data_IF_524925760491
#
_entry.id   IF_524925760491
#
_cell.length_a   1.000
_cell.length_b   1.000
_cell.length_c   1.000
_cell.angle_alpha   90.00
_cell.angle_beta   90.00
_cell.angle_gamma   90.00
#
_symmetry.space_group_name_H-M   'P 1'
#
loop_
_entity.id
_entity.type
_entity.pdbx_description
1 polymer ?
#
# COMPACT_ATOMS: atom_id res chain seq x y z
N UNK A 1 52.38 19.21 -17.15
CA UNK A 1 50.87 18.60 -17.29
C UNK A 1 51.67 17.02 -17.53
N UNK A 2 51.63 16.22 -16.55
CA UNK A 2 52.42 15.07 -16.95
C UNK A 2 51.12 13.69 -16.74
N UNK A 3 51.54 13.69 -18.15
CA UNK A 3 50.01 12.60 -18.41
C UNK A 3 50.41 11.14 -17.93
N UNK A 4 49.62 10.59 -17.03
CA UNK A 4 49.11 9.47 -16.79
C UNK A 4 49.20 7.87 -17.97
N UNK A 5 49.84 7.50 -17.39
CA UNK A 5 50.10 6.21 -19.09
C UNK A 5 49.32 5.55 -18.85
N UNK A 6 49.04 5.01 -20.23
CA UNK A 6 47.56 4.50 -20.34
C UNK A 6 47.69 2.88 -19.55
N UNK A 7 48.55 2.23 -19.00
CA UNK A 7 48.64 1.30 -18.73
C UNK A 7 48.41 1.34 -16.84
N UNK A 8 48.56 2.35 -16.59
CA UNK A 8 47.93 2.57 -15.05
C UNK A 8 46.86 3.35 -14.85
N UNK A 9 46.03 3.47 -15.74
CA UNK A 9 44.47 4.03 -16.08
C UNK A 9 44.06 2.33 -16.17
N UNK A 10 44.13 1.65 -17.55
CA UNK A 10 43.96 0.10 -17.12
C UNK A 10 44.06 -0.34 -15.88
N UNK A 11 45.10 -0.54 -14.82
CA UNK A 11 45.35 -1.02 -13.74
C UNK A 11 44.08 -0.14 -12.81
N UNK A 12 43.75 0.79 -12.85
CA UNK A 12 42.94 1.69 -12.20
C UNK A 12 41.40 0.71 -12.12
N UNK A 13 41.43 1.11 -13.32
CA UNK A 13 40.05 0.13 -13.99
C UNK A 13 39.69 -1.13 -13.30
N UNK A 14 40.52 -1.92 -13.47
CA UNK A 14 40.72 -3.13 -13.25
C UNK A 14 40.39 -3.56 -11.81
N UNK A 15 41.21 -2.85 -11.22
CA UNK A 15 41.02 -3.20 -9.36
C UNK A 15 39.81 -2.32 -8.80
N UNK A 16 38.81 -1.24 -9.59
CA UNK A 16 37.77 -0.70 -9.14
C UNK A 16 36.85 -1.76 -9.81
N UNK A 17 36.73 -2.84 -10.71
CA UNK A 17 35.85 -3.82 -11.06
C UNK A 17 36.60 -4.68 -10.29
N UNK A 18 37.27 -5.04 -9.34
CA UNK A 18 37.63 -6.44 -8.55
C UNK A 18 37.09 -5.30 -7.31
N UNK A 19 36.94 -4.77 -6.85
CA UNK A 19 36.46 -3.94 -5.43
C UNK A 19 35.20 -4.24 -5.45
N UNK A 20 34.29 -3.94 -7.03
CA UNK A 20 32.90 -4.06 -7.01
C UNK A 20 32.28 -5.42 -6.72
N UNK A 21 32.96 -6.55 -6.81
CA UNK A 21 32.60 -8.37 -6.90
C UNK A 21 32.38 -8.43 -5.46
N UNK A 22 32.77 -7.64 -4.43
CA UNK A 22 32.85 -8.46 -3.18
C UNK A 22 31.40 -7.71 -2.21
N UNK A 23 30.27 -7.06 -2.53
CA UNK A 23 29.16 -6.62 -1.89
C UNK A 23 28.43 -8.58 -2.53
N UNK A 24 28.70 -8.97 -1.99
CA UNK A 24 28.01 -10.16 -1.40
C UNK A 24 26.81 -9.68 -0.67
N UNK A 25 25.97 -9.59 -0.45
CA UNK A 25 24.34 -9.51 0.17
C UNK A 25 24.82 -10.63 0.92
N UNK A 26 25.10 -10.08 2.51
CA UNK A 26 25.12 -11.46 3.63
C UNK A 26 23.34 -11.50 3.25
N UNK A 27 23.11 -13.09 3.50
CA UNK A 27 21.88 -13.50 3.70
C UNK A 27 21.00 -12.89 4.69
N UNK A 28 20.30 -12.43 4.50
CA UNK A 28 19.74 -10.98 5.31
C UNK A 28 18.98 -11.81 6.29
N UNK A 29 18.88 -11.86 7.74
CA UNK A 29 18.30 -11.99 8.80
C UNK A 29 17.61 -10.84 9.08
N UNK A 30 15.89 -11.26 9.01
CA UNK A 30 14.67 -10.30 9.24
C UNK A 30 14.22 -10.83 10.43
N UNK A 31 13.52 -9.86 11.16
CA UNK A 31 12.64 -10.46 12.35
C UNK A 31 11.33 -9.50 12.02
N UNK A 32 10.42 -9.73 12.43
CA UNK A 32 9.24 -9.46 12.71
C UNK A 32 8.04 -9.84 13.31
N UNK A 33 6.82 -8.66 13.96
CA UNK A 33 5.59 -9.22 14.54
C UNK A 33 4.71 -9.53 13.56
N UNK A 34 3.80 -10.37 14.39
CA UNK A 34 2.42 -10.83 13.40
C UNK A 34 1.54 -8.81 13.59
N UNK A 35 1.81 -8.45 14.44
CA UNK A 35 1.26 -7.02 15.07
C UNK A 35 2.04 -6.28 16.21
N UNK A 36 2.17 -4.96 16.00
CA UNK A 36 2.73 -4.32 16.55
C UNK A 36 2.22 -3.59 18.15
N UNK A 37 0.84 -3.69 18.25
CA UNK A 37 0.01 -3.41 19.29
C UNK A 37 -1.03 -4.86 19.59
N UNK A 38 -1.03 -5.16 21.45
CA UNK A 38 -1.58 -6.21 21.78
C UNK A 38 -2.61 -5.72 22.93
N UNK A 39 -3.07 -6.96 23.76
CA UNK A 39 -3.64 -6.33 25.43
C UNK A 39 -2.71 -7.40 25.71
N UNK A 40 -2.40 -7.02 27.46
CA UNK A 40 -1.61 -7.71 28.24
C UNK A 40 -3.16 -9.49 28.24
N UNK A 41 -1.83 -10.12 28.34
CA UNK A 41 -2.59 -11.79 28.26
C UNK A 41 -2.52 -12.08 26.65
N UNK A 42 -2.43 -11.33 26.00
CA UNK A 42 -2.45 -12.38 24.94
C UNK A 42 -1.54 -12.55 24.46
N UNK A 43 -1.13 -13.13 23.50
CA UNK A 43 0.28 -13.85 22.45
C UNK A 43 0.76 -12.69 21.65
N UNK A 44 1.65 -12.39 21.30
CA UNK A 44 2.38 -12.33 20.03
C UNK A 44 3.41 -13.01 19.03
N UNK A 45 3.16 -13.40 17.68
CA UNK A 45 4.14 -13.96 17.22
C UNK A 45 5.25 -13.37 16.52
N UNK A 46 6.43 -13.61 16.93
CA UNK A 46 7.55 -13.17 16.76
C UNK A 46 8.54 -14.42 15.67
N UNK A 47 8.41 -13.48 14.61
CA UNK A 47 9.08 -14.61 13.50
C UNK A 47 10.92 -13.62 13.54
N UNK A 48 11.51 -15.19 12.75
CA UNK A 48 13.05 -14.93 12.34
C UNK A 48 13.13 -15.43 11.30
N UNK A 49 13.65 -14.96 10.19
CA UNK A 49 13.46 -15.19 8.85
C UNK A 49 15.23 -15.46 8.46
N UNK A 50 15.81 -16.78 8.11
CA UNK A 50 17.52 -16.28 7.79
C UNK A 50 17.58 -17.04 6.14
N UNK A 51 18.12 -16.51 5.77
CA UNK A 51 18.74 -16.48 4.10
C UNK A 51 19.41 -18.40 3.74
N UNK A 52 19.50 -18.87 5.12
CA UNK A 52 20.69 -20.14 5.31
C UNK A 52 19.79 -21.44 5.51
N UNK A 53 19.89 -22.74 4.61
CA UNK A 53 19.13 -23.88 5.03
C UNK A 53 19.48 -24.01 6.44
N UNK A 54 20.67 -23.74 6.97
CA UNK A 54 20.90 -24.52 8.38
C UNK A 54 21.65 -24.00 9.19
N UNK A 55 21.01 -22.61 9.59
CA UNK A 55 21.03 -21.22 10.14
C UNK A 55 20.47 -21.97 11.89
N UNK A 56 21.98 -21.44 12.83
CA UNK A 56 21.68 -21.81 14.00
C UNK A 56 20.27 -21.15 14.24
N UNK A 57 19.36 -21.77 15.21
CA UNK A 57 18.44 -21.00 15.70
C UNK A 57 18.55 -19.35 16.65
N UNK A 58 17.72 -18.78 16.51
CA UNK A 58 17.99 -17.84 17.39
C UNK A 58 17.91 -17.76 18.90
N UNK A 59 18.66 -16.82 19.41
CA UNK A 59 18.89 -17.10 20.59
C UNK A 59 18.05 -15.66 21.44
N UNK A 60 16.96 -16.92 21.92
CA UNK A 60 15.34 -16.20 22.48
C UNK A 60 15.51 -15.57 23.84
N UNK A 61 16.62 -16.52 24.50
CA UNK A 61 17.10 -15.83 26.07
C UNK A 61 16.83 -14.62 26.24
N UNK A 62 17.36 -13.31 25.65
CA UNK A 62 16.78 -11.84 26.12
C UNK A 62 15.65 -11.79 26.23
N UNK A 63 14.34 -12.00 25.67
CA UNK A 63 13.49 -11.82 25.44
C UNK A 63 12.59 -12.52 26.76
N UNK A 64 13.41 -13.48 27.49
CA UNK A 64 12.79 -14.06 28.74
C UNK A 64 12.35 -13.12 29.74
N UNK A 65 13.06 -11.86 29.80
CA UNK A 65 12.91 -10.87 30.88
C UNK A 65 11.42 -9.99 30.92
N UNK A 66 10.86 -9.82 30.17
CA UNK A 66 9.90 -9.35 29.74
C UNK A 66 8.88 -9.92 29.19
N UNK A 67 9.00 -11.67 28.40
CA UNK A 67 8.42 -11.81 28.30
C UNK A 67 8.29 -13.51 28.87
N UNK A 68 6.44 -13.92 28.79
CA UNK A 68 7.18 -15.56 28.30
C UNK A 68 7.09 -16.10 27.12
N UNK A 69 7.96 -17.23 27.03
CA UNK A 69 8.24 -17.85 25.71
C UNK A 69 6.91 -19.32 25.71
N UNK A 70 6.06 -18.58 24.71
CA UNK A 70 4.83 -19.71 24.53
C UNK A 70 5.21 -20.72 22.68
N UNK A 71 5.74 -21.88 23.28
CA UNK A 71 5.98 -22.11 21.95
C UNK A 71 6.86 -22.04 21.00
N UNK A 72 7.63 -22.99 20.43
CA UNK A 72 8.79 -22.42 19.18
C UNK A 72 8.44 -23.58 17.70
N UNK A 73 8.37 -22.89 16.97
CA UNK A 73 8.07 -23.70 15.70
C UNK A 73 8.98 -23.09 14.74
N UNK A 74 9.71 -23.76 13.98
CA UNK A 74 10.36 -23.73 12.81
C UNK A 74 10.02 -24.13 11.32
N UNK A 75 10.33 -23.73 10.50
CA UNK A 75 10.28 -24.17 9.41
C UNK A 75 11.08 -23.88 8.27
N UNK A 76 11.41 -24.70 7.40
CA UNK A 76 12.64 -24.99 6.07
C UNK A 76 12.15 -24.80 4.43
N UNK A 77 12.28 -23.85 3.63
CA UNK A 77 12.12 -24.09 2.82
C UNK A 77 13.64 -23.81 1.31
N UNK A 78 13.34 -24.76 0.98
CA UNK A 78 14.19 -24.88 -0.46
C UNK A 78 13.13 -24.61 -1.39
N UNK A 79 13.67 -23.76 -2.43
CA UNK A 79 13.50 -23.56 -3.57
C UNK A 79 14.50 -23.45 -4.73
N UNK A 80 14.38 -24.33 -5.76
CA UNK A 80 15.29 -25.08 -7.13
C UNK A 80 14.74 -24.14 -8.28
N UNK A 81 15.65 -22.84 -8.80
CA UNK A 81 15.17 -22.40 -9.98
C UNK A 81 16.60 -22.17 -10.41
N UNK A 82 16.51 -22.62 -11.93
CA UNK A 82 17.18 -22.87 -12.70
C UNK A 82 18.99 -23.36 -12.33
N UNK A 83 18.94 -24.24 -11.86
CA UNK A 83 19.99 -24.88 -10.73
C UNK A 83 20.64 -24.03 -9.76
N UNK A 84 20.68 -22.75 -8.97
CA UNK A 84 20.40 -21.99 -7.96
C UNK A 84 19.24 -22.72 -7.32
N UNK A 85 20.15 -22.85 -5.94
CA UNK A 85 19.44 -23.60 -4.98
C UNK A 85 19.25 -22.58 -3.82
N UNK A 86 18.20 -21.76 -3.32
CA UNK A 86 17.66 -21.11 -2.40
C UNK A 86 17.44 -21.77 -0.93
N UNK A 87 17.88 -21.49 -0.10
CA UNK A 87 17.08 -21.72 1.21
C UNK A 87 16.26 -20.55 1.90
N UNK A 88 15.39 -20.85 2.90
CA UNK A 88 15.37 -20.30 3.91
C UNK A 88 14.56 -21.09 4.90
N UNK A 89 15.08 -20.36 6.23
CA UNK A 89 14.46 -21.18 7.09
C UNK A 89 13.88 -20.14 8.51
N UNK A 90 12.53 -20.34 8.34
CA UNK A 90 11.74 -19.34 9.93
C UNK A 90 11.86 -19.89 10.74
N UNK A 91 12.18 -19.27 11.88
CA UNK A 91 11.70 -19.66 13.18
C UNK A 91 10.33 -18.40 14.01
N UNK A 92 8.97 -19.17 14.01
CA UNK A 92 8.31 -18.55 14.74
C UNK A 92 7.81 -18.80 16.62
N UNK A 93 8.02 -17.66 17.43
CA UNK A 93 7.80 -18.09 18.74
C UNK A 93 6.77 -17.14 19.24
N UNK A 94 5.97 -17.66 20.08
CA UNK A 94 5.12 -17.10 21.04
C UNK A 94 5.44 -16.01 21.73
N UNK A 95 5.58 -14.57 21.85
CA UNK A 95 5.55 -14.26 23.10
C UNK A 95 4.77 -13.63 24.29
N UNK A 96 4.63 -13.67 25.06
CA UNK A 96 3.50 -13.47 26.12
C UNK A 96 3.93 -12.22 26.94
N UNK A 97 3.80 -10.93 26.92
CA UNK A 97 4.16 -9.90 27.58
C UNK A 97 3.71 -10.17 29.37
N UNK A 98 4.33 -10.08 30.32
CA UNK A 98 4.65 -10.28 31.43
C UNK A 98 3.62 -8.89 32.31
N UNK A 99 3.77 -7.83 31.67
CA UNK A 99 3.15 -6.23 32.30
C UNK A 99 2.64 -5.80 31.11
N UNK A 100 1.76 -4.56 30.93
CA UNK A 100 1.65 -3.39 30.30
C UNK A 100 2.96 -2.57 29.68
N UNK A 101 2.72 -1.61 28.68
CA UNK A 101 3.57 -0.76 28.61
C UNK A 101 4.70 -1.06 26.57
N UNK A 102 5.20 -0.50 26.37
CA UNK A 102 5.66 -0.36 25.46
C UNK A 102 7.29 -0.98 25.47
N UNK A 103 7.48 -2.05 24.95
CA UNK A 103 8.30 -2.96 25.07
C UNK A 103 9.52 -3.36 23.64
N UNK A 104 10.38 -2.76 23.75
CA UNK A 104 11.44 -3.07 22.42
C UNK A 104 12.36 -4.36 22.35
N UNK A 105 12.10 -5.20 21.30
CA UNK A 105 12.47 -6.32 21.32
C UNK A 105 13.82 -6.19 20.35
N UNK A 106 14.93 -6.68 21.63
CA UNK A 106 16.05 -6.47 21.04
C UNK A 106 16.63 -6.89 19.34
N UNK A 107 17.94 -6.64 18.94
CA UNK A 107 18.16 -7.19 18.05
C UNK A 107 18.61 -8.78 18.61
N UNK A 108 18.42 -9.49 17.55
CA UNK A 108 18.48 -11.40 17.76
C UNK A 108 19.92 -11.55 16.75
N UNK A 109 20.80 -12.68 17.67
CA UNK A 109 21.62 -13.48 16.80
C UNK A 109 21.67 -14.28 16.03
N UNK A 110 21.50 -14.89 14.35
CA UNK A 110 21.00 -16.05 14.37
C UNK A 110 22.00 -15.95 13.18
N UNK A 111 23.35 -16.93 13.32
CA UNK A 111 23.88 -17.20 12.09
C UNK A 111 25.09 -16.38 12.63
N UNK A 112 25.39 -15.02 13.10
CA UNK A 112 26.74 -14.16 13.15
C UNK A 112 26.09 -13.08 12.46
N UNK A 113 24.93 -12.87 11.78
CA UNK A 113 24.06 -11.69 11.69
C UNK A 113 22.81 -11.77 12.53
N UNK A 114 22.73 -10.17 12.70
CA UNK A 114 21.41 -9.77 13.82
C UNK A 114 20.31 -8.94 12.92
N UNK A 115 19.29 -9.22 13.90
CA UNK A 115 17.74 -8.57 13.15
C UNK A 115 17.82 -7.53 13.37
N UNK A 116 16.85 -6.52 13.42
CA UNK A 116 17.25 -4.96 14.04
C UNK A 116 15.78 -5.05 14.84
N UNK A 117 16.01 -3.75 15.96
CA UNK A 117 15.05 -4.27 16.73
C UNK A 117 13.51 -3.80 16.23
N UNK A 118 12.38 -4.41 17.12
CA UNK A 118 11.30 -4.37 16.69
C UNK A 118 10.69 -3.86 17.82
N UNK A 119 9.69 -2.64 17.77
CA UNK A 119 8.74 -2.32 18.90
C UNK A 119 7.38 -2.59 18.83
N UNK A 120 6.85 -3.15 20.11
CA UNK A 120 5.49 -3.35 20.95
C UNK A 120 5.11 -2.57 21.68
N UNK A 121 3.76 -2.58 21.41
CA UNK A 121 3.12 -1.68 22.29
C UNK A 121 2.27 -2.85 23.42
N UNK A 122 1.91 -2.72 24.24
CA UNK A 122 0.96 -3.76 24.95
C UNK A 122 0.19 -2.75 25.92
N UNK A 123 -1.14 -3.03 25.92
CA UNK A 123 -2.02 -2.05 26.28
C UNK A 123 -2.58 -2.65 27.53
N UNK A 124 -3.11 -2.04 28.91
CA UNK A 124 -3.60 -2.50 29.43
C UNK A 124 -5.18 -3.18 28.98
N UNK A 125 -5.30 -4.25 29.55
CA UNK A 125 -7.20 -5.30 29.55
C UNK A 125 -8.03 -4.13 29.21
N UNK A 126 -8.92 -4.25 28.38
CA UNK A 126 -9.77 -3.09 28.16
C UNK A 126 -11.23 -3.12 29.12
N UNK A 127 -11.37 -2.30 30.08
CA UNK A 127 -12.40 -2.54 30.91
C UNK A 127 -14.00 -2.34 30.08
N UNK A 128 -13.98 -2.20 29.10
CA UNK A 128 -14.97 -1.90 28.36
C UNK A 128 -15.83 -3.43 28.06
N UNK A 129 -15.28 -4.86 28.00
CA UNK A 129 -15.98 -5.86 28.10
C UNK A 129 -15.63 -7.03 28.93
N UNK A 130 -16.13 -6.94 30.35
CA UNK A 130 -16.14 -7.75 30.72
C UNK A 130 -17.10 -8.68 30.40
N UNK A 131 -15.78 -10.22 29.56
CA UNK A 131 -16.07 -10.76 28.74
C UNK A 131 -16.80 -11.96 30.25
N UNK A 132 -17.97 -12.76 29.46
CA UNK A 132 -18.28 -13.68 30.86
C UNK A 132 -17.29 -14.56 31.41
N UNK A 133 -16.25 -14.43 32.12
CA UNK A 133 -15.27 -15.13 32.29
C UNK A 133 -15.84 -16.70 32.63
N UNK A 134 -15.74 -17.64 32.04
CA UNK A 134 -16.57 -18.96 32.29
C UNK A 134 -17.30 -19.75 30.94
N UNK A 135 -17.20 -19.04 29.89
CA UNK A 135 -17.86 -19.66 28.43
C UNK A 135 -16.87 -20.23 28.17
N UNK A 136 -16.99 -21.54 27.66
CA UNK A 136 -16.04 -22.36 26.67
C UNK A 136 -16.12 -21.65 24.96
N UNK A 137 -16.58 -21.37 24.66
CA UNK A 137 -17.13 -20.06 23.56
C UNK A 137 -17.81 -18.75 24.41
N UNK A 138 -16.80 -17.31 23.58
CA UNK A 138 -17.76 -16.19 24.06
C UNK A 138 -17.20 -15.06 22.55
N UNK A 139 -17.86 -13.99 22.00
CA UNK A 139 -17.61 -13.01 21.35
C UNK A 139 -17.89 -11.72 22.04
N UNK A 140 -16.49 -10.75 21.80
CA UNK A 140 -16.00 -9.53 22.33
C UNK A 140 -16.35 -8.56 21.13
N UNK A 141 -16.95 -7.42 21.22
CA UNK A 141 -17.06 -6.38 20.18
C UNK A 141 -16.43 -5.15 20.41
N UNK A 142 -15.77 -4.33 19.42
CA UNK A 142 -15.14 -3.64 20.36
C UNK A 142 -15.40 -1.82 19.14
N UNK A 143 -15.80 -0.92 19.30
CA UNK A 143 -15.66 0.11 18.08
C UNK A 143 -14.86 1.49 18.34
N UNK A 144 -14.35 2.03 17.42
CA UNK A 144 -14.13 3.12 17.57
C UNK A 144 -13.65 4.04 16.56
N UNK A 145 -14.13 5.38 16.52
CA UNK A 145 -14.57 5.94 17.62
C UNK A 145 -16.31 5.65 18.25
N UNK A 146 -16.46 5.90 19.44
CA UNK A 146 -18.47 5.44 19.60
C UNK A 146 -19.39 6.52 19.28
N UNK A 147 -18.34 7.56 18.86
CA UNK A 147 -18.77 9.06 18.19
C UNK A 147 -18.58 10.24 17.57
N UNK A 148 -18.67 9.09 15.99
CA UNK A 148 -18.08 9.14 15.07
C UNK A 148 -19.02 10.66 14.23
N UNK A 149 -18.57 11.00 13.25
CA UNK A 149 -18.91 11.72 12.58
C UNK A 149 -19.60 11.04 11.39
N UNK A 150 -21.06 11.40 10.48
CA UNK A 150 -21.46 10.99 9.24
C UNK A 150 -20.43 11.18 8.49
N UNK A 151 -20.17 9.86 7.80
CA UNK A 151 -19.14 9.15 6.85
C UNK A 151 -17.46 8.95 6.98
N UNK A 152 -17.35 9.10 8.67
CA UNK A 152 -16.09 8.88 9.36
C UNK A 152 -15.88 7.33 9.18
N UNK A 153 -14.98 6.59 9.26
CA UNK A 153 -14.79 5.43 9.09
C UNK A 153 -14.21 5.37 10.69
N UNK A 154 -15.39 3.96 10.95
CA UNK A 154 -15.14 3.39 12.42
C UNK A 154 -15.00 1.92 12.66
N UNK A 155 -13.58 1.91 13.58
CA UNK A 155 -12.46 0.40 13.22
C UNK A 155 -13.82 -0.41 14.31
N UNK A 156 -13.90 -1.43 13.67
CA UNK A 156 -15.05 -2.49 14.54
C UNK A 156 -14.08 -3.90 14.35
N UNK A 157 -13.76 -3.82 15.43
CA UNK A 157 -13.52 -5.54 15.94
C UNK A 157 -14.11 -6.61 16.31
N UNK A 158 -14.63 -8.00 16.08
CA UNK A 158 -14.70 -9.11 16.32
C UNK A 158 -13.96 -9.57 16.82
N UNK A 159 -13.73 -9.94 18.23
CA UNK A 159 -13.12 -11.46 18.61
C UNK A 159 -14.00 -12.70 19.32
N UNK A 160 -13.41 -13.73 18.36
CA UNK A 160 -14.22 -14.89 19.00
C UNK A 160 -13.26 -15.73 19.49
N UNK A 161 -13.36 -16.31 21.66
CA UNK A 161 -12.53 -16.87 21.84
C UNK A 161 -13.30 -17.98 22.36
N UNK A 162 -12.39 -18.91 22.10
CA UNK A 162 -13.14 -20.48 22.10
C UNK A 162 -11.95 -21.35 22.56
N UNK A 163 -12.28 -22.23 23.57
CA UNK A 163 -10.86 -22.84 24.72
C UNK A 163 -11.27 -24.47 24.19
N UNK A 164 -10.99 -24.99 23.21
CA UNK A 164 -11.22 -26.67 22.51
C UNK A 164 -10.86 -26.05 21.11
N UNK A 165 -10.87 -27.13 20.63
CA UNK A 165 -10.75 -27.64 18.78
C UNK A 165 -12.08 -27.63 18.21
N UNK A 166 -11.85 -26.43 17.00
CA UNK A 166 -13.24 -26.48 16.11
C UNK A 166 -12.64 -27.15 15.00
N UNK A 167 -13.64 -27.91 14.40
CA UNK A 167 -13.68 -28.26 12.88
C UNK A 167 -13.87 -27.54 11.95
N UNK A 168 -15.00 -26.67 12.20
CA UNK A 168 -15.94 -25.50 11.23
C UNK A 168 -16.23 -24.65 12.28
N UNK A 169 -16.75 -23.09 11.38
CA UNK A 169 -17.39 -22.22 12.13
C UNK A 169 -17.41 -21.01 11.06
N UNK A 170 -18.70 -20.57 11.43
CA UNK A 170 -19.05 -19.13 10.30
C UNK A 170 -19.32 -18.24 11.84
N UNK A 171 -18.52 -17.15 11.42
CA UNK A 171 -18.66 -16.23 12.04
C UNK A 171 -19.42 -14.73 11.42
N UNK A 172 -20.36 -14.49 12.14
CA UNK A 172 -21.34 -13.28 11.27
C UNK A 172 -20.85 -12.05 10.98
N UNK A 173 -21.35 -11.45 9.80
CA UNK A 173 -20.70 -9.96 9.54
C UNK A 173 -21.65 -8.87 10.53
N UNK A 174 -21.34 -7.71 10.57
CA UNK A 174 -22.31 -6.58 11.05
C UNK A 174 -23.25 -6.67 9.35
N UNK A 175 -24.28 -6.03 9.85
CA UNK A 175 -25.14 -5.58 8.80
C UNK A 175 -26.20 -4.63 9.10
N UNK A 176 -26.05 -3.52 8.87
CA UNK A 176 -26.99 -2.56 9.43
C UNK A 176 -27.61 -1.77 8.38
N UNK A 177 -28.75 -1.33 8.50
CA UNK A 177 -29.08 -0.15 7.12
C UNK A 177 -28.51 1.36 7.48
N UNK A 178 -27.67 2.06 6.24
CA UNK A 178 -27.34 3.57 6.61
C UNK A 178 -26.19 3.05 6.97
N UNK A 179 -25.15 1.80 7.02
CA UNK A 179 -23.69 1.17 7.87
C UNK A 179 -23.05 0.88 6.56
N UNK A 180 -22.26 0.88 5.92
CA UNK A 180 -21.46 0.65 4.74
C UNK A 180 -20.37 0.10 6.03
N UNK A 181 -20.37 -1.41 5.15
CA UNK A 181 -19.13 -2.58 6.34
C UNK A 181 -18.52 -2.77 5.40
N UNK A 182 -17.24 -2.42 5.54
CA UNK A 182 -16.15 -3.46 4.80
C UNK A 182 -14.68 -4.28 5.62
N UNK A 183 -14.82 -5.36 5.58
CA UNK A 183 -13.67 -6.22 6.14
C UNK A 183 -12.58 -5.46 5.84
N UNK A 184 -11.72 -5.44 6.66
CA UNK A 184 -10.20 -5.21 7.04
C UNK A 184 -9.45 -5.87 6.82
N UNK A 185 -8.57 -6.89 6.04
CA UNK A 185 -7.49 -7.65 6.18
C UNK A 185 -7.85 -9.13 6.22
N UNK A 186 -7.25 -9.98 6.70
CA UNK A 186 -7.12 -11.27 7.17
C UNK A 186 -7.42 -11.44 8.81
N UNK A 187 -8.47 -12.53 9.18
CA UNK A 187 -8.23 -12.58 10.52
C UNK A 187 -6.98 -13.49 11.02
N UNK A 188 -6.84 -12.53 12.00
CA UNK A 188 -5.75 -12.97 12.52
C UNK A 188 -5.88 -13.89 14.04
N UNK A 189 -5.22 -15.13 13.73
CA UNK A 189 -5.56 -16.11 14.96
C UNK A 189 -4.13 -16.03 16.10
N UNK A 190 -4.24 -16.01 17.14
CA UNK A 190 -3.75 -16.19 18.30
C UNK A 190 -3.81 -16.76 19.82
N UNK A 191 -2.95 -17.10 20.72
CA UNK A 191 -3.67 -17.68 21.94
C UNK A 191 -3.73 -15.89 23.03
N UNK A 192 -4.93 -16.20 23.86
CA UNK A 192 -4.99 -15.69 25.22
C UNK A 192 -5.45 -16.18 26.41
N UNK A 193 -5.08 -15.84 27.31
CA UNK A 193 -4.97 -16.08 28.82
C UNK A 193 -5.80 -14.92 29.27
N UNK A 194 -7.04 -15.52 29.53
CA UNK A 194 -8.36 -15.04 30.50
C UNK A 194 -7.95 -15.45 31.92
N UNK A 195 -7.60 -14.75 32.94
CA UNK A 195 -7.95 -15.39 34.09
C UNK A 195 -7.11 -16.73 34.10
N UNK A 196 -7.20 -17.70 34.42
CA UNK A 196 -6.75 -19.37 34.39
C UNK A 196 -6.88 -19.89 33.42
N UNK A 197 -7.60 -19.28 32.20
CA UNK A 197 -8.22 -20.29 31.11
C UNK A 197 -7.34 -19.28 30.06
N UNK A 198 -6.95 -20.58 28.90
CA UNK A 198 -6.38 -20.02 27.65
C UNK A 198 -7.46 -20.39 26.59
N UNK A 199 -7.46 -19.60 25.71
CA UNK A 199 -7.88 -19.58 24.62
C UNK A 199 -7.82 -19.29 22.99
N UNK A 200 -8.27 -19.63 22.02
CA UNK A 200 -7.69 -19.23 20.98
C UNK A 200 -8.65 -18.89 20.28
N UNK A 201 -8.10 -17.07 20.02
CA UNK A 201 -8.49 -16.24 19.51
C UNK A 201 -8.57 -16.14 17.70
N UNK A 202 -10.04 -15.41 17.57
CA UNK A 202 -10.10 -15.22 16.35
C UNK A 202 -10.22 -13.44 16.00
N UNK A 203 -9.98 -12.97 15.26
CA UNK A 203 -9.57 -11.48 15.53
C UNK A 203 -10.40 -10.87 14.00
N UNK A 204 -11.59 -10.55 13.98
CA UNK A 204 -11.76 -9.88 12.36
C UNK A 204 -11.97 -8.64 12.50
N UNK A 205 -11.29 -7.69 11.49
CA UNK A 205 -11.44 -6.56 11.17
C UNK A 205 -12.79 -5.91 10.65
N UNK A 206 -13.11 -4.62 10.88
CA UNK A 206 -14.46 -4.26 9.85
C UNK A 206 -14.28 -2.57 9.68
N UNK A 207 -14.11 -2.07 8.88
CA UNK A 207 -14.33 -0.71 8.65
C UNK A 207 -15.98 -0.44 8.76
N UNK A 208 -16.24 0.24 9.31
CA UNK A 208 -17.60 0.67 9.35
C UNK A 208 -18.09 2.21 8.72
N UNK A 209 -18.68 2.50 7.72
CA UNK A 209 -18.68 4.16 8.10
C UNK A 209 -20.15 4.46 7.82
N UNK A 210 -20.71 5.27 8.74
CA UNK A 210 -22.31 5.54 8.88
C UNK A 210 -22.52 6.55 7.61
N UNK A 211 -23.16 6.18 7.07
CA UNK A 211 -24.49 6.86 5.93
C UNK A 211 -25.12 8.37 6.78
N UNK A 212 -25.79 8.18 7.83
CA UNK A 212 -26.62 8.67 8.52
C UNK A 212 -26.07 9.45 10.15
N UNK A 213 -26.35 10.68 10.65
CA UNK A 213 -26.08 10.98 11.87
C UNK A 213 -27.26 10.70 12.82
N UNK A 214 -27.37 10.43 14.15
CA UNK A 214 -28.40 9.70 14.83
C UNK A 214 -27.51 8.64 15.34
N UNK A 215 -28.48 8.16 16.34
CA UNK A 215 -28.12 6.60 17.28
C UNK A 215 -28.27 5.75 15.81
N UNK A 216 -27.31 4.66 15.83
CA UNK A 216 -27.09 3.60 14.93
C UNK A 216 -27.11 2.48 15.54
N UNK A 217 -27.54 1.31 15.63
CA UNK A 217 -27.06 0.05 16.77
C UNK A 217 -26.90 -1.08 15.91
N UNK A 218 -25.62 -1.27 16.15
CA UNK A 218 -25.25 -2.54 15.65
C UNK A 218 -25.50 -3.63 16.24
N UNK A 219 -26.59 -4.46 15.58
CA UNK A 219 -26.73 -5.82 16.59
C UNK A 219 -25.75 -6.61 16.67
N UNK A 220 -25.80 -8.16 17.63
CA UNK A 220 -25.39 -8.34 18.08
C UNK A 220 -24.88 -10.03 17.01
N UNK A 221 -23.44 -9.90 17.10
CA UNK A 221 -22.77 -10.96 16.31
C UNK A 221 -23.11 -12.09 16.39
N UNK A 222 -23.17 -13.63 15.99
CA UNK A 222 -23.49 -14.20 15.73
C UNK A 222 -22.13 -14.91 15.18
N UNK A 223 -22.07 -16.23 16.18
CA UNK A 223 -20.97 -17.50 16.07
C UNK A 223 -21.91 -18.93 16.00
N UNK A 224 -21.71 -19.76 14.89
CA UNK A 224 -21.81 -20.85 15.47
C UNK A 224 -21.21 -21.97 14.67
N UNK A 225 -20.55 -22.85 15.49
CA UNK A 225 -19.47 -23.77 14.71
C UNK A 225 -19.45 -25.21 15.53
N UNK A 226 -18.80 -26.36 14.98
CA UNK A 226 -18.95 -27.52 15.84
C UNK A 226 -17.22 -27.95 16.34
N UNK A 227 -17.31 -28.21 17.91
CA UNK A 227 -15.82 -28.26 18.64
C UNK A 227 -15.96 -29.66 18.55
N UNK A 228 -14.92 -30.57 18.85
CA UNK A 228 -14.57 -31.72 18.47
C UNK A 228 -14.88 -32.13 20.13
N UNK A 229 -15.39 -33.16 20.11
CA UNK A 229 -15.13 -34.20 21.15
C UNK A 229 -14.30 -34.58 21.82
N UNK A 230 -14.18 -33.55 23.15
CA UNK A 230 -12.51 -34.55 24.10
C UNK A 230 -12.62 -35.89 24.66
N UNK A 231 -13.77 -36.44 24.56
CA UNK A 231 -14.01 -37.27 24.56
C UNK A 231 -13.79 -38.76 23.77
N UNK A 232 -13.62 -38.54 22.48
CA UNK A 232 -12.94 -38.95 21.35
C UNK A 232 -12.11 -38.94 20.82
N UNK A 233 -10.88 -38.73 21.49
CA UNK A 233 -9.53 -38.54 20.31
C UNK A 233 -9.26 -39.13 19.08
N UNK A 234 -9.87 -40.23 18.62
CA UNK A 234 -9.52 -40.57 17.34
C UNK A 234 -10.88 -40.35 16.31
N UNK A 235 -11.36 -39.42 16.27
CA UNK A 235 -12.11 -38.78 15.63
C UNK A 235 -13.18 -39.48 14.37
N UNK A 236 -13.38 -40.83 14.61
CA UNK A 236 -14.07 -41.98 13.76
C UNK A 236 -15.43 -41.57 13.75
N UNK A 237 -15.75 -41.60 15.11
CA UNK A 237 -17.01 -41.43 15.33
C UNK A 237 -17.54 -40.58 15.91
N UNK A 238 -16.99 -39.69 16.56
CA UNK A 238 -17.21 -38.44 17.42
C UNK A 238 -18.02 -37.04 16.17
N UNK A 239 -19.22 -37.28 16.83
CA UNK A 239 -20.52 -36.26 16.12
C UNK A 239 -20.31 -35.18 16.57
N UNK A 240 -19.35 -33.84 16.23
CA UNK A 240 -19.00 -32.73 16.89
C UNK A 240 -19.92 -31.96 17.53
N UNK A 241 -19.96 -31.34 18.97
CA UNK A 241 -20.95 -30.81 19.25
C UNK A 241 -20.67 -28.96 18.63
N UNK A 242 -22.01 -29.10 18.45
CA UNK A 242 -22.50 -27.54 17.99
C UNK A 242 -22.41 -26.55 19.20
N UNK A 243 -21.48 -25.35 18.76
CA UNK A 243 -21.13 -24.19 19.50
C UNK A 243 -22.20 -23.17 19.27
N UNK A 244 -22.42 -21.69 19.88
CA UNK A 244 -22.96 -20.87 19.63
C UNK A 244 -22.60 -20.11 20.24
N UNK A 245 -22.34 -18.69 19.84
CA UNK A 245 -22.00 -17.69 20.76
C UNK A 245 -22.56 -16.29 20.00
N UNK A 246 -23.02 -15.57 21.01
CA UNK A 246 -23.35 -13.68 20.79
C UNK A 246 -22.80 -12.97 21.16
N UNK A 247 -22.21 -12.10 20.70
CA UNK A 247 -22.21 -10.65 21.02
C UNK A 247 -22.78 -9.72 21.69
N UNK A 248 -23.14 -8.98 22.63
CA UNK A 248 -23.29 -7.47 22.55
C UNK A 248 -23.97 -6.60 21.36
N UNK A 249 -24.82 -6.45 21.43
CA UNK A 249 -25.04 -4.82 20.72
C UNK A 249 -24.45 -3.57 21.07
N UNK A 250 -24.06 -3.20 20.18
CA UNK A 250 -23.44 -1.76 20.29
C UNK A 250 -23.77 -0.43 19.38
N UNK A 251 -23.79 0.43 20.44
CA UNK A 251 -24.61 1.56 19.73
C UNK A 251 -23.77 2.83 19.43
N UNK A 252 -23.44 3.40 18.14
CA UNK A 252 -23.00 4.42 17.44
C UNK A 252 -23.61 5.86 17.71
N UNK A 253 -23.20 6.66 18.31
CA UNK A 253 -24.12 8.44 18.14
C UNK A 253 -22.85 8.70 16.86
N UNK A 254 -23.65 8.88 15.72
CA UNK A 254 -23.23 9.52 14.97
C UNK A 254 -23.93 10.98 14.49
N UNK A 255 -22.39 11.63 14.51
CA UNK A 255 -22.51 13.29 14.93
C UNK A 255 -22.64 13.95 13.44
N UNK A 256 -23.61 14.82 12.93
CA UNK A 256 -23.98 15.26 12.21
C UNK A 256 -22.84 16.03 11.85
N UNK A 257 -22.29 16.14 10.29
CA UNK A 257 -21.45 17.71 9.35
C UNK A 257 -21.86 18.96 10.36
N UNK A 258 -20.46 18.91 10.97
CA UNK A 258 -20.60 20.47 11.65
C UNK A 258 -21.13 21.86 11.06
N UNK A 259 -22.22 22.33 11.44
CA UNK A 259 -22.69 23.73 10.58
C UNK A 259 -21.51 24.65 10.50
N UNK A 260 -20.31 24.85 10.80
CA UNK A 260 -19.37 25.29 10.40
C UNK A 260 -18.42 25.03 8.64
N UNK A 261 -18.95 23.98 8.52
CA UNK A 261 -18.76 23.34 7.54
C UNK A 261 -19.48 23.92 6.14
N UNK A 262 -19.05 24.74 5.32
CA UNK A 262 -19.71 24.93 4.28
C UNK A 262 -18.98 24.80 2.86
N UNK A 263 -19.57 24.94 1.62
CA UNK A 263 -18.83 24.62 0.40
C UNK A 263 -17.73 24.47 -0.23
N UNK A 264 -18.03 23.04 0.45
CA UNK A 264 -16.55 22.10 0.15
C UNK A 264 -17.16 20.73 0.36
N UNK A 265 -16.48 19.51 -0.33
CA UNK A 265 -17.11 18.43 -0.11
C UNK A 265 -17.00 18.22 1.33
N UNK A 266 -17.68 16.93 1.98
CA UNK A 266 -17.52 16.39 3.37
C UNK A 266 -16.37 15.16 3.28
N UNK A 267 -15.37 15.38 3.92
CA UNK A 267 -13.99 14.74 3.98
C UNK A 267 -13.54 14.55 5.45
N UNK A 268 -14.06 13.76 6.63
CA UNK A 268 -13.89 13.49 7.48
C UNK A 268 -12.52 12.30 7.70
N UNK A 269 -11.23 12.55 7.72
CA UNK A 269 -10.13 11.76 7.69
C UNK A 269 -9.54 11.91 8.69
N UNK A 270 -8.54 11.07 9.15
CA UNK A 270 -7.77 10.88 10.03
C UNK A 270 -6.63 11.46 9.65
N UNK A 271 -6.02 11.67 8.37
CA UNK A 271 -5.29 12.57 7.49
C UNK A 271 -5.17 12.49 6.36
N UNK A 272 -5.00 13.52 5.39
CA UNK A 272 -4.89 13.73 4.19
C UNK A 272 -3.46 13.98 3.83
N UNK A 273 -3.05 13.66 2.61
CA UNK A 273 -2.08 13.84 2.17
C UNK A 273 -2.23 14.73 0.76
N UNK A 274 -1.73 15.77 0.08
CA UNK A 274 -1.69 15.85 -1.49
C UNK A 274 -0.46 16.34 -1.74
N UNK A 275 0.32 15.41 -2.92
CA UNK A 275 1.25 15.41 -3.09
C UNK A 275 1.33 15.85 -4.45
N UNK A 276 2.68 16.60 -5.22
CA UNK A 276 3.15 16.62 -6.62
C UNK A 276 4.30 15.68 -7.06
N UNK A 277 3.72 14.45 -7.88
CA UNK A 277 4.52 13.23 -8.08
C UNK A 277 5.16 13.97 -9.39
N UNK A 278 5.20 15.27 -9.93
CA UNK A 278 5.54 15.50 -11.43
C UNK A 278 7.26 16.13 -11.70
N UNK A 279 7.82 15.58 -12.62
CA UNK A 279 9.19 15.69 -12.80
C UNK A 279 8.89 16.50 -13.84
N UNK A 280 8.90 18.21 -12.96
CA UNK A 280 8.29 19.33 -14.20
C UNK A 280 10.03 19.86 -14.34
N UNK A 281 10.13 19.98 -15.70
CA UNK A 281 11.41 21.01 -16.51
C UNK A 281 11.33 22.11 -15.93
N UNK A 282 12.54 22.79 -15.67
CA UNK A 282 12.76 24.29 -15.59
C UNK A 282 12.70 25.03 -17.09
N UNK A 283 12.40 24.36 -17.85
CA UNK A 283 12.50 25.05 -19.32
C UNK A 283 11.85 24.59 -20.31
N UNK A 284 11.04 24.83 -21.18
CA UNK A 284 9.95 24.02 -22.53
C UNK A 284 9.81 25.06 -23.37
N UNK A 285 9.37 24.50 -24.36
CA UNK A 285 9.17 25.51 -25.98
C UNK A 285 7.81 25.73 -25.81
N UNK A 286 7.39 26.27 -26.66
CA UNK A 286 5.69 27.10 -27.03
C UNK A 286 5.36 25.87 -27.82
N UNK A 287 4.11 25.31 -27.47
CA UNK A 287 3.95 23.75 -28.00
C UNK A 287 4.19 22.51 -27.67
N UNK A 288 5.05 22.44 -26.26
CA UNK A 288 5.24 20.86 -25.95
C UNK A 288 4.38 20.79 -24.83
N UNK A 289 4.20 19.47 -24.70
CA UNK A 289 3.15 19.36 -23.23
C UNK A 289 4.33 19.38 -22.03
N UNK A 290 3.96 19.75 -20.88
CA UNK A 290 4.38 19.11 -19.51
C UNK A 290 2.77 19.16 -18.49
N UNK A 291 3.60 17.67 -18.20
CA UNK A 291 2.65 16.94 -17.27
C UNK A 291 2.68 17.03 -16.15
N UNK A 292 1.78 17.18 -14.86
CA UNK A 292 1.52 17.35 -13.86
C UNK A 292 1.32 16.11 -13.46
N UNK A 293 1.31 15.93 -12.25
CA UNK A 293 0.81 14.53 -11.78
C UNK A 293 0.49 14.85 -10.43
N UNK A 294 -0.57 14.26 -9.85
CA UNK A 294 -1.16 15.13 -8.35
C UNK A 294 -1.66 13.71 -7.96
N UNK A 295 -1.64 13.31 -6.76
CA UNK A 295 -2.01 12.57 -5.96
C UNK A 295 -2.92 13.41 -4.78
N UNK A 296 -3.88 12.59 -4.69
CA UNK A 296 -4.85 13.16 -3.16
C UNK A 296 -5.01 11.82 -2.33
N UNK A 297 -4.90 11.14 -1.39
CA UNK A 297 -4.60 10.13 -0.10
C UNK A 297 -5.30 10.92 0.87
N UNK A 298 -6.19 9.82 1.55
CA UNK A 298 -6.39 10.40 2.69
C UNK A 298 -6.41 8.52 3.26
N UNK A 299 -6.42 8.78 4.86
CA UNK A 299 -7.01 7.33 5.69
C UNK A 299 -8.00 7.69 6.47
N UNK A 300 -8.75 6.74 6.68
CA UNK A 300 -10.23 6.87 7.56
C UNK A 300 -11.42 6.80 6.12
N UNK A 301 -11.10 6.99 4.80
CA UNK A 301 -12.01 7.67 3.58
C UNK A 301 -11.41 6.32 2.23
N UNK A 302 -12.48 6.13 1.59
CA UNK A 302 -12.01 5.23 0.65
C UNK A 302 -11.93 5.92 -0.37
N UNK A 303 -11.65 6.10 -2.01
CA UNK A 303 -11.41 6.84 -3.15
C UNK A 303 -12.30 6.99 -3.41
N UNK A 304 -14.17 6.58 -3.12
CA UNK A 304 -15.21 7.14 -3.83
C UNK A 304 -15.31 8.48 -2.51
N UNK A 305 -14.86 9.02 -1.56
CA UNK A 305 -15.55 9.59 -0.82
C UNK A 305 -14.50 11.30 -0.96
N UNK A 306 -13.34 10.97 -1.83
CA UNK A 306 -12.13 11.75 -2.81
C UNK A 306 -12.90 12.45 -3.39
N UNK A 307 -12.68 13.92 -3.54
CA UNK A 307 -12.94 14.77 -4.28
C UNK A 307 -11.65 14.55 -5.49
N UNK A 308 -12.69 14.68 -7.14
CA UNK A 308 -11.87 14.67 -8.00
C UNK A 308 -10.64 16.09 -8.48
N UNK A 309 -9.55 15.98 -7.97
CA UNK A 309 -8.06 16.90 -8.13
C UNK A 309 -8.79 17.48 -9.68
N UNK A 310 -8.84 18.73 -9.62
CA UNK A 310 -9.12 19.54 -10.61
C UNK A 310 -7.74 20.81 -10.70
N UNK A 311 -7.63 21.53 -11.85
CA UNK A 311 -6.63 22.50 -12.28
C UNK A 311 -7.25 23.33 -12.89
N UNK A 312 -7.49 24.72 -12.78
CA UNK A 312 -8.05 25.96 -13.97
C UNK A 312 -6.73 25.80 -14.96
N UNK A 313 -7.47 25.76 -16.03
CA UNK A 313 -6.35 26.64 -17.28
C UNK A 313 -5.27 27.81 -16.99
N UNK A 314 -4.50 27.49 -16.64
CA UNK A 314 -3.33 29.11 -16.67
C UNK A 314 -3.67 29.79 -17.92
N UNK A 315 -3.50 30.96 -17.63
CA UNK A 315 -3.01 32.35 -19.05
C UNK A 315 -1.62 31.70 -19.47
N UNK A 316 -2.14 31.71 -20.79
CA UNK A 316 -0.43 31.13 -22.00
C UNK A 316 -0.78 29.40 -21.79
N UNK A 317 -1.63 29.08 -21.45
CA UNK A 317 -1.57 27.66 -21.66
C UNK A 317 -2.95 26.74 -21.96
N UNK A 318 -3.30 25.78 -22.55
CA UNK A 318 -4.25 25.24 -22.52
C UNK A 318 -4.31 23.73 -21.72
N UNK A 319 -5.00 23.12 -20.89
CA UNK A 319 -4.98 22.40 -20.55
C UNK A 319 -6.35 20.76 -19.91
N UNK A 320 -5.21 19.95 -20.26
CA UNK A 320 -5.76 18.70 -21.07
C UNK A 320 -5.70 17.98 -19.85
N UNK A 321 -7.26 17.27 -19.21
CA UNK A 321 -6.87 16.61 -17.71
C UNK A 321 -7.27 15.27 -18.18
N UNK A 322 -6.31 14.42 -17.85
CA UNK A 322 -6.48 13.00 -18.33
C UNK A 322 -7.46 12.24 -16.99
N UNK A 323 -7.91 11.13 -17.27
CA UNK A 323 -8.73 9.87 -16.42
C UNK A 323 -8.08 9.77 -15.17
N UNK A 324 -8.75 9.77 -13.58
CA UNK A 324 -8.19 9.67 -12.65
C UNK A 324 -8.22 8.55 -12.11
N UNK A 325 -6.79 7.54 -12.19
CA UNK A 325 -6.49 6.53 -11.22
C UNK A 325 -7.28 6.35 -9.75
N UNK A 326 -8.14 5.66 -9.72
CA UNK A 326 -8.61 5.57 -8.35
C UNK A 326 -8.40 4.45 -7.54
N UNK A 327 -7.75 4.13 -5.93
CA UNK A 327 -7.72 3.00 -5.45
C UNK A 327 -8.26 3.26 -3.55
N UNK A 328 -8.32 2.16 -3.22
CA UNK A 328 -8.83 1.95 -2.11
C UNK A 328 -7.42 0.70 -1.32
N UNK A 329 -7.03 1.12 -0.89
CA UNK A 329 -6.52 -0.21 0.23
C UNK A 329 -6.19 0.23 1.74
N UNK A 330 -6.10 -1.19 2.15
CA UNK A 330 -5.98 -1.41 3.52
C UNK A 330 -5.06 -1.88 4.33
N UNK A 331 -4.82 -1.44 5.61
CA UNK A 331 -3.77 -1.95 6.35
C UNK A 331 -4.01 -3.33 7.36
N UNK A 332 -5.44 -3.27 7.51
CA UNK A 332 -5.78 -4.08 8.39
C UNK A 332 -6.36 -3.16 9.54
N UNK A 333 -6.06 -1.61 9.76
CA UNK A 333 -6.98 -1.14 10.62
C UNK A 333 -7.78 0.40 9.63
N UNK A 334 -7.30 1.09 9.06
CA UNK A 334 -7.66 2.11 8.05
C UNK A 334 -7.80 1.69 6.47
N UNK A 335 -8.80 2.33 6.19
CA UNK A 335 -8.92 2.15 4.94
C UNK A 335 -8.15 3.39 3.78
N UNK A 336 -7.03 3.42 3.08
CA UNK A 336 -6.79 4.25 2.59
C UNK A 336 -6.92 4.51 1.17
N UNK A 337 -7.58 5.33 1.14
CA UNK A 337 -8.33 5.89 -0.63
C UNK A 337 -7.28 6.83 -1.13
N UNK A 338 -7.44 6.38 -2.71
CA UNK A 338 -6.44 7.17 -3.70
C UNK A 338 -6.53 7.66 -4.65
N UNK A 339 -6.81 8.80 -5.47
CA UNK A 339 -6.24 9.47 -6.53
C UNK A 339 -5.81 9.98 -7.08
N UNK A 340 -5.26 9.59 -8.37
CA UNK A 340 -4.21 10.23 -9.06
C UNK A 340 -4.80 10.45 -10.47
N UNK A 341 -4.23 11.92 -10.71
CA UNK A 341 -4.52 12.49 -12.18
C UNK A 341 -3.72 13.05 -12.85
N UNK A 342 -3.36 12.98 -13.81
CA UNK A 342 -2.48 14.33 -14.67
C UNK A 342 -3.25 14.88 -15.51
N UNK A 343 -2.27 16.35 -15.60
CA UNK A 343 -3.04 17.74 -16.54
C UNK A 343 -1.74 17.57 -17.20
N UNK A 344 -1.93 17.14 -18.58
CA UNK A 344 -1.05 17.60 -19.82
C UNK A 344 -0.97 19.56 -20.19
N UNK A 345 -0.62 20.40 -19.36
CA UNK A 345 -0.38 21.85 -20.21
C UNK A 345 0.22 21.84 -21.38
N UNK A 346 -0.42 22.43 -22.47
CA UNK A 346 0.43 23.11 -23.41
C UNK A 346 0.50 24.60 -23.50
N UNK A 347 1.81 24.76 -23.12
CA UNK A 347 1.79 26.29 -23.64
C UNK A 347 1.44 26.80 -24.93
N UNK A 348 0.59 28.00 -25.01
CA UNK A 348 0.77 28.42 -26.26
C UNK A 348 1.06 30.28 -26.26
N UNK A 349 1.74 30.50 -25.90
CA UNK A 349 2.88 31.51 -25.98
C UNK A 349 4.21 31.49 -25.30
N UNK A 350 5.14 32.31 -26.33
CA UNK A 350 6.79 32.24 -24.43
C UNK A 350 6.25 33.42 -23.43
N UNK A 351 7.26 32.79 -22.27
CA UNK A 351 7.42 34.01 -21.08
C UNK A 351 7.19 32.92 -20.32
N UNK A 352 6.54 33.55 -18.71
CA UNK A 352 6.60 32.73 -17.58
C UNK A 352 5.20 32.12 -17.47
N UNK A 353 5.09 30.74 -17.40
CA UNK A 353 3.95 30.30 -17.13
C UNK A 353 3.85 29.58 -15.65
N UNK A 354 2.93 29.92 -15.17
CA UNK A 354 2.38 29.54 -13.36
C UNK A 354 1.32 28.75 -13.80
N UNK A 355 1.97 26.87 -13.43
CA UNK A 355 0.53 26.08 -12.98
C UNK A 355 0.21 26.58 -11.52
N UNK A 356 -1.20 26.72 -11.98
CA UNK A 356 -1.89 26.67 -10.90
C UNK A 356 -1.98 25.47 -9.80
N UNK A 357 -2.09 26.12 -7.93
CA UNK A 357 -1.89 25.10 -7.10
C UNK A 357 -3.34 24.47 -6.92
N UNK A 358 -2.97 23.35 -5.62
CA UNK A 358 -4.47 23.21 -5.64
C UNK A 358 -4.54 22.72 -4.30
N UNK A 359 -5.89 23.10 -3.14
CA UNK A 359 -6.11 23.08 -2.01
C UNK A 359 -7.08 22.53 -1.81
N UNK A 360 -7.02 21.40 -1.15
CA UNK A 360 -8.17 20.56 -0.33
C UNK A 360 -8.31 20.46 1.06
N UNK A 361 -9.76 20.80 1.57
CA UNK A 361 -10.00 21.49 2.65
C UNK A 361 -10.46 19.48 2.48
N UNK A 362 -10.59 19.26 4.31
CA UNK A 362 -10.60 18.79 4.82
C UNK A 362 -11.10 18.49 6.70
N UNK A 363 -12.15 17.78 7.33
CA UNK A 363 -12.05 17.86 8.39
C UNK A 363 -11.16 16.49 9.33
N UNK A 364 -10.50 17.42 10.26
CA UNK A 364 -9.23 16.13 10.99
C UNK A 364 -10.82 16.00 12.02
N UNK A 365 -10.34 14.63 11.94
CA UNK A 365 -11.36 13.68 13.24
C UNK A 365 -10.89 13.84 14.39
N UNK A 366 -9.27 13.65 14.39
CA UNK A 366 -8.41 13.50 15.41
C UNK A 366 -8.47 15.01 16.33
N UNK A 367 -8.08 15.78 15.59
CA UNK A 367 -8.23 17.32 16.42
C UNK A 367 -9.60 17.83 16.59
N UNK A 368 -10.28 17.30 15.98
CA UNK A 368 -11.70 17.56 16.04
C UNK A 368 -11.91 19.65 15.15
N UNK A 369 -11.05 19.68 14.19
CA UNK A 369 -10.67 20.96 12.97
C UNK A 369 -11.05 20.96 11.77
N UNK A 370 -11.39 21.79 10.82
CA UNK A 370 -11.01 21.90 9.86
C UNK A 370 -9.23 22.00 9.50
N UNK A 371 -8.91 21.43 8.27
CA UNK A 371 -7.77 21.75 7.89
C UNK A 371 -7.33 21.77 6.57
N UNK A 372 -6.44 22.51 5.64
CA UNK A 372 -6.44 22.30 4.73
C UNK A 372 -5.01 21.72 4.07
N UNK A 373 -5.01 20.64 2.93
CA UNK A 373 -3.90 20.08 2.21
C UNK A 373 -3.55 21.14 1.11
N UNK A 374 -2.42 21.20 0.91
CA UNK A 374 -2.47 22.79 0.25
C UNK A 374 -0.69 21.91 -0.69
N UNK A 375 -1.39 22.30 -2.28
CA UNK A 375 -0.18 22.29 -3.11
C UNK A 375 0.19 23.58 -3.49
N UNK A 376 1.52 24.21 -3.44
CA UNK A 376 1.50 25.63 -3.94
C UNK A 376 1.67 25.09 -5.69
N UNK A 377 1.52 26.66 -6.35
CA UNK A 377 1.46 26.73 -7.62
C UNK A 377 3.31 27.23 -7.97
N UNK A 378 3.73 25.98 -9.67
CA UNK A 378 4.71 25.75 -10.22
C UNK A 378 5.05 26.89 -11.30
N UNK A 379 6.00 27.64 -11.34
CA UNK A 379 6.51 28.53 -12.10
C UNK A 379 7.50 27.56 -13.37
N UNK A 380 6.82 27.84 -14.70
CA UNK A 380 8.40 27.27 -15.62
C UNK A 380 8.72 28.19 -16.73
N UNK A 381 9.33 28.12 -17.28
CA UNK A 381 9.87 29.26 -18.39
C UNK A 381 9.46 28.40 -19.93
N UNK A 382 8.58 29.36 -20.55
CA UNK A 382 8.22 29.07 -21.96
C UNK A 382 9.45 29.37 -22.96
N UNK A 383 10.12 28.83 -23.68
CA UNK A 383 10.71 29.42 -24.87
C UNK A 383 9.99 29.74 -26.23
N UNK A 384 9.95 30.43 -26.99
CA UNK A 384 10.11 30.51 -28.48
C UNK A 384 9.73 29.19 -29.00
N UNK A 385 8.72 28.80 -29.77
CA UNK A 385 8.54 27.32 -30.87
C UNK A 385 10.17 27.06 -31.38
N UNK A 386 10.18 25.94 -31.36
CA UNK A 386 11.88 25.67 -31.76
C UNK A 386 11.51 25.72 -33.06
N UNK A 387 12.61 26.36 -33.85
CA UNK A 387 12.62 26.78 -35.47
C UNK A 387 11.10 27.81 -35.78
N UNK A 388 11.31 29.08 -34.63
CA UNK A 388 10.78 30.15 -35.26
C UNK A 388 11.97 30.87 -35.79
N UNK A 389 12.10 31.73 -36.94
CA UNK A 389 13.14 32.10 -37.43
C UNK A 389 13.23 33.72 -36.20
N UNK A 390 13.85 33.77 -35.52
CA UNK A 390 13.84 35.21 -34.95
C UNK A 390 13.88 36.30 -36.21
N UNK A 391 12.76 36.98 -35.91
CA UNK A 391 12.28 38.51 -36.50
C UNK A 391 13.33 39.51 -35.86
N UNK A 392 14.76 39.24 -36.38
CA UNK A 392 15.51 40.65 -36.39
C UNK A 392 15.33 41.31 -37.78
N UNK A 393 14.95 42.46 -37.16
CA UNK A 393 13.90 43.58 -38.30
C UNK A 393 15.08 43.98 -39.09
N UNK A 394 14.95 43.80 -40.31
CA UNK A 394 14.89 44.35 -41.61
C UNK A 394 13.18 45.37 -41.80
N UNK A 395 13.55 46.43 -41.71
CA UNK A 395 12.18 47.21 -42.56
C UNK A 395 12.44 47.36 -44.14
N UNK A 396 12.54 47.18 -45.05
CA UNK A 396 12.43 47.16 -46.19
C UNK A 396 10.96 47.52 -47.37
N UNK A 397 10.45 48.96 -46.91
CA UNK A 397 9.72 49.45 -47.68
C UNK A 397 8.91 48.89 -49.26
N UNK A 398 7.91 48.73 -49.17
CA UNK A 398 6.90 49.20 -50.16
C UNK A 398 7.31 48.99 -51.51
N UNK A 399 6.15 48.08 -52.08
CA UNK A 399 5.37 48.30 -54.01
C UNK A 399 4.43 47.31 -53.95
N UNK A 400 3.13 48.25 -54.57
CA UNK A 400 1.89 47.41 -54.45
C UNK A 400 1.84 47.76 -55.95
N UNK A 401 0.95 47.29 -56.74
CA UNK A 401 0.24 46.11 -56.61
C UNK A 401 0.47 45.27 -58.62
N UNK A 402 -0.23 44.06 -58.61
CA UNK A 402 -0.53 43.50 -59.34
C UNK A 402 -2.00 42.56 -59.11
N UNK A 403 -2.90 42.89 -59.28
CA UNK A 403 -4.39 41.42 -59.65
C UNK A 403 -4.33 40.39 -60.77
N UNK A 404 -4.63 39.27 -60.51
CA UNK A 404 -4.79 38.33 -60.88
C UNK A 404 -5.89 37.20 -60.18
N UNK A 405 -6.83 36.68 -61.54
CA UNK A 405 -7.66 36.17 -60.53
C UNK A 405 -7.47 34.54 -59.82
N UNK A 406 -8.51 34.16 -59.16
CA UNK A 406 -8.80 32.81 -59.35
C UNK A 406 -7.98 31.67 -59.88
N UNK A 407 -7.71 30.69 -58.70
CA UNK A 407 -8.75 28.64 -58.54
C UNK A 407 -8.77 28.27 -57.98
N UNK A 408 -9.71 27.76 -57.45
CA UNK A 408 -9.94 27.12 -56.55
C UNK A 408 -9.42 25.65 -56.84
N UNK A 409 -8.63 24.80 -55.86
CA UNK A 409 -8.22 23.57 -55.49
C UNK A 409 -8.73 23.13 -54.34
N UNK A 410 -9.23 21.66 -54.83
CA UNK A 410 -10.11 20.99 -53.46
C UNK A 410 -9.50 20.35 -52.14
N UNK A 411 -10.04 20.59 -50.76
CA UNK A 411 -9.71 20.00 -49.80
C UNK A 411 -9.51 18.64 -50.10
N UNK A 412 -8.18 18.18 -49.94
CA UNK A 412 -7.24 16.78 -49.33
C UNK A 412 -8.17 16.41 -48.27
N UNK A 413 -8.72 15.25 -48.23
CA UNK A 413 -8.95 14.61 -46.44
C UNK A 413 -7.81 14.10 -45.78
N UNK A 414 -8.03 13.61 -44.37
CA UNK A 414 -6.56 13.66 -43.36
C UNK A 414 -6.80 12.15 -43.95
N UNK A 415 -4.94 11.92 -43.80
CA UNK A 415 -3.85 11.05 -44.31
C UNK A 415 -4.27 9.91 -42.79
N UNK A 416 -4.05 8.62 -42.87
CA UNK A 416 -4.08 7.64 -41.88
C UNK A 416 -2.79 7.48 -41.60
N UNK A 417 -2.75 7.36 -40.60
CA UNK A 417 -1.14 6.76 -39.36
C UNK A 417 -0.57 6.14 -40.74
N UNK A 418 0.97 7.03 -40.81
CA UNK A 418 1.78 5.29 -41.78
C UNK A 418 2.62 4.34 -40.74
N UNK A 419 2.05 3.52 -42.00
CA UNK A 419 2.38 2.18 -41.45
C UNK A 419 3.70 1.88 -41.53
N UNK A 420 4.33 1.30 -40.91
CA UNK A 420 6.04 1.06 -40.38
C UNK A 420 6.64 0.55 -41.51
N UNK A 421 7.61 0.76 -42.55
CA UNK A 421 7.85 0.88 -43.67
C UNK A 421 8.61 -0.71 -43.58
N UNK A 422 8.25 -1.45 -44.66
CA UNK A 422 8.22 -3.38 -44.70
C UNK A 422 10.01 -3.26 -44.33
N UNK A 423 10.74 -2.50 -44.47
CA UNK A 423 12.37 -2.89 -44.17
C UNK A 423 12.39 -2.74 -42.98
N UNK A 424 11.89 -2.30 -41.79
CA UNK A 424 11.98 -2.37 -40.61
C UNK A 424 11.36 -3.73 -40.37
N UNK A 425 10.00 -4.01 -40.10
CA UNK A 425 9.43 -5.57 -40.43
C UNK A 425 10.35 -6.66 -40.54
N UNK A 426 11.05 -6.53 -41.61
CA UNK A 426 12.71 -7.67 -42.18
C UNK A 426 13.25 -7.95 -41.45
N UNK A 427 13.80 -7.01 -40.62
CA UNK A 427 14.79 -6.51 -39.78
C UNK A 427 14.86 -7.17 -38.50
N UNK A 428 13.08 -6.92 -37.72
CA UNK A 428 12.23 -7.40 -37.17
C UNK A 428 12.66 -9.06 -36.83
N UNK A 429 12.04 -9.02 -38.25
CA UNK A 429 12.05 -10.98 -37.99
C UNK A 429 13.32 -11.90 -38.69
N UNK A 430 13.92 -11.45 -39.28
CA UNK A 430 15.36 -11.78 -39.38
C UNK A 430 16.46 -12.27 -37.97
N UNK A 431 15.87 -10.70 -37.00
CA UNK A 431 16.44 -10.97 -35.67
C UNK A 431 15.93 -12.39 -34.79
N UNK A 432 14.43 -11.93 -34.84
CA UNK A 432 13.96 -13.06 -34.15
C UNK A 432 13.99 -14.79 -34.78
N UNK A 433 14.54 -15.00 -36.00
CA UNK A 433 15.18 -15.90 -36.49
C UNK A 433 16.16 -16.46 -36.00
N UNK A 434 17.21 -15.59 -36.13
CA UNK A 434 18.86 -16.01 -35.51
C UNK A 434 18.05 -16.39 -34.15
N UNK A 435 18.13 -15.46 -33.76
CA UNK A 435 17.51 -15.86 -32.18
C UNK A 435 17.01 -17.23 -31.68
N UNK A 436 15.89 -17.75 -32.46
CA UNK A 436 15.45 -18.86 -32.53
C UNK A 436 16.10 -20.18 -33.12
N UNK A 437 17.44 -19.78 -33.94
CA UNK A 437 18.12 -20.69 -34.75
C UNK A 437 19.18 -21.22 -33.65
N UNK A 438 19.28 -19.92 -32.76
CA UNK A 438 20.64 -20.11 -31.68
C UNK A 438 19.76 -21.00 -30.30
N UNK A 439 18.95 -20.67 -30.25
CA UNK A 439 17.98 -21.25 -28.98
C UNK A 439 17.92 -23.23 -29.44
N UNK A 440 18.18 -23.30 -30.78
CA UNK A 440 17.70 -24.63 -31.23
C UNK A 440 19.16 -25.44 -31.12
N UNK A 441 20.05 -24.55 -31.49
CA UNK A 441 21.58 -24.96 -31.50
C UNK A 441 21.89 -25.56 -30.03
N UNK A 442 21.72 -24.39 -28.82
CA UNK A 442 21.84 -24.69 -27.55
C UNK A 442 21.29 -25.83 -27.17
N UNK A 443 19.78 -26.48 -27.52
CA UNK A 443 18.98 -27.47 -27.06
C UNK A 443 19.46 -28.75 -27.68
N UNK A 444 20.35 -28.36 -29.43
CA UNK A 444 20.49 -29.70 -29.32
C UNK A 444 22.07 -30.16 -28.78
N UNK A 445 23.20 -29.16 -28.43
CA UNK A 445 24.14 -29.38 -27.86
C UNK A 445 24.09 -30.01 -26.29
N UNK A 446 22.91 -29.16 -25.68
CA UNK A 446 22.66 -29.83 -24.70
C UNK A 446 21.92 -31.35 -24.47
N UNK A 447 21.24 -31.86 -25.75
CA UNK A 447 20.83 -33.05 -26.01
C UNK A 447 22.02 -34.04 -26.46
N UNK A 448 22.93 -33.39 -26.96
CA UNK A 448 24.24 -34.72 -27.41
C UNK A 448 25.13 -34.90 -26.12
N UNK A 449 25.06 -33.62 -25.18
CA UNK A 449 25.65 -33.58 -23.52
C UNK A 449 25.26 -34.91 -22.47
N UNK A 450 23.75 -34.91 -22.89
CA UNK A 450 23.05 -36.07 -21.96
C UNK A 450 23.68 -38.01 -22.69
#
# INVERSE_FOLDING_TARGET
MTAIPRVLRAALALTFVLLASLVQAAPGVRAWLDRDTMQLGETVTLNVESGEANGAAPDFSPLRRDFELTGTQSSQQVSIVNGVSTAKTLWAVGLEPKHDGRFTIPSLTVGGAQTAPLELTVQAPSPAATPQPGGDVFLEVAAEPLTPYVQQQVRYTVKLYYAFDLTDGNLGEPNVDGLSVQRLGQDRSYLATLGARRYHVVERRYALTPERSGTLEIPAIAFRGTALDASDPTGFFSRGRVVTARSQALTLEVRPKPATWTDAPWLPAESVLLKDDSDLPDEVHVGDPVTRTLRLQAQGLGYEQLPEPTLAAPAGADVYPDKAETRTRDDGAWLYGERVRKFAFVPNRPGTLTIPGLAVRWWNTQADRAEVAELPPRTITVLPAAGSPSASGTSLSQAAPASGAAAATPIAAPEAPHAASPRVLRAWQALALAGFALWLATLALWWRAR
#
